data_IF_083511831592
#
_entry.id   IF_083511831592
#
_cell.length_a   1.000
_cell.length_b   1.000
_cell.length_c   1.000
_cell.angle_alpha   90.00
_cell.angle_beta   90.00
_cell.angle_gamma   90.00
#
_symmetry.space_group_name_H-M   'P 1'
#
loop_
_entity.id
_entity.type
_entity.pdbx_description
1 polymer ?
#
# COMPACT_ATOMS: atom_id res chain seq x y z
N UNK A 1 12.88 8.76 11.88
CA UNK A 1 14.28 9.33 12.85
C UNK A 1 14.31 11.01 13.30
N UNK A 2 13.95 11.13 14.42
CA UNK A 2 14.23 12.77 15.05
C UNK A 2 15.33 13.04 15.53
N UNK A 3 15.81 13.76 15.57
CA UNK A 3 17.23 14.72 16.75
C UNK A 3 18.39 14.64 15.36
N UNK A 4 18.22 15.05 14.30
CA UNK A 4 18.95 15.08 13.55
C UNK A 4 19.11 16.67 13.24
N UNK A 5 19.63 17.41 13.10
CA UNK A 5 20.14 18.94 12.54
C UNK A 5 19.34 18.97 11.05
N UNK A 6 18.49 20.25 11.00
CA UNK A 6 18.23 20.08 9.59
C UNK A 6 19.29 20.34 8.14
N UNK A 7 20.09 20.66 8.66
CA UNK A 7 21.03 21.24 7.59
C UNK A 7 22.14 20.08 7.11
N UNK A 8 21.83 18.72 7.86
CA UNK A 8 22.44 17.64 7.32
C UNK A 8 22.21 16.92 6.03
N UNK A 9 22.66 16.80 5.01
CA UNK A 9 22.76 16.32 4.09
C UNK A 9 22.11 14.54 3.87
N UNK A 10 21.31 14.36 3.18
CA UNK A 10 20.59 12.76 3.13
C UNK A 10 21.45 11.70 3.13
N UNK A 11 22.91 11.94 2.11
CA UNK A 11 24.20 10.88 1.70
C UNK A 11 24.53 10.68 2.97
N UNK A 12 25.04 11.62 3.79
CA UNK A 12 25.22 12.09 5.26
C UNK A 12 24.64 11.18 6.53
N UNK A 13 23.65 11.26 6.16
CA UNK A 13 22.44 10.41 7.26
C UNK A 13 22.40 8.94 6.88
N UNK A 14 22.56 8.34 5.49
CA UNK A 14 22.76 7.10 4.80
C UNK A 14 24.42 6.50 4.75
N UNK A 15 25.40 7.35 4.97
CA UNK A 15 26.67 7.11 5.36
C UNK A 15 27.03 6.12 6.80
N UNK A 16 26.31 6.98 7.81
CA UNK A 16 25.97 7.29 9.15
C UNK A 16 25.58 5.23 9.48
N UNK A 17 24.46 5.29 8.53
CA UNK A 17 23.50 4.35 8.87
C UNK A 17 24.30 3.02 8.43
N UNK A 18 24.98 3.32 7.24
CA UNK A 18 26.25 2.26 6.78
C UNK A 18 27.11 1.62 7.78
N UNK A 19 27.81 2.48 8.17
CA UNK A 19 28.90 2.46 8.95
C UNK A 19 28.01 1.72 10.51
N UNK A 20 26.80 2.15 10.82
CA UNK A 20 26.09 1.00 12.16
C UNK A 20 25.63 -0.30 11.86
N UNK A 21 26.26 -0.93 10.37
CA UNK A 21 25.79 -2.16 9.18
C UNK A 21 24.56 -2.31 9.13
N UNK A 22 23.54 -1.39 8.69
CA UNK A 22 22.49 -1.42 8.04
C UNK A 22 22.56 -1.05 6.47
N UNK A 23 22.01 -1.76 5.71
CA UNK A 23 22.11 -2.05 4.11
C UNK A 23 20.62 -0.62 4.18
N UNK A 24 20.94 0.68 3.75
CA UNK A 24 20.08 1.08 3.35
C UNK A 24 19.65 1.58 2.14
N UNK A 25 18.34 1.68 1.30
CA UNK A 25 17.80 1.45 0.15
C UNK A 25 17.70 3.08 -0.03
N UNK A 26 16.98 3.78 0.98
CA UNK A 26 16.80 5.27 0.57
C UNK A 26 16.48 6.17 1.46
N UNK A 27 16.97 7.04 1.80
CA UNK A 27 16.64 7.93 3.09
C UNK A 27 16.10 10.00 2.23
N UNK A 28 15.19 9.77 2.88
CA UNK A 28 14.96 11.32 2.71
C UNK A 28 14.09 12.18 4.09
N UNK A 29 14.14 13.42 3.91
CA UNK A 29 14.10 14.55 4.77
C UNK A 29 12.78 15.15 4.31
N UNK A 30 12.08 15.06 5.92
CA UNK A 30 10.48 15.38 6.00
C UNK A 30 10.66 16.69 5.78
N UNK A 31 9.92 17.29 5.00
CA UNK A 31 9.34 18.76 4.53
C UNK A 31 8.04 19.29 5.10
N UNK A 32 8.04 20.42 5.90
CA UNK A 32 6.75 20.93 6.17
C UNK A 32 6.43 22.36 5.69
N UNK A 33 5.28 22.44 5.12
CA UNK A 33 4.65 23.83 4.48
C UNK A 33 4.28 24.48 5.94
N UNK A 34 4.55 25.71 5.76
CA UNK A 34 4.81 26.99 6.81
C UNK A 34 4.26 28.08 5.39
N UNK A 35 3.10 28.31 5.29
CA UNK A 35 2.88 29.92 4.41
C UNK A 35 3.49 29.76 2.58
N UNK A 36 2.90 28.48 2.81
CA UNK A 36 3.00 27.90 1.32
C UNK A 36 4.63 27.59 1.02
N UNK A 37 5.41 27.86 1.79
CA UNK A 37 6.93 27.72 1.90
C UNK A 37 7.42 26.34 2.55
N UNK A 38 7.94 25.64 1.87
CA UNK A 38 8.60 24.44 2.29
C UNK A 38 9.63 24.72 2.93
N UNK A 39 9.71 24.11 4.40
CA UNK A 39 10.71 24.21 5.24
C UNK A 39 11.53 22.38 5.72
N UNK A 40 12.74 22.39 5.23
CA UNK A 40 13.40 20.88 5.88
C UNK A 40 13.19 21.34 7.34
N UNK A 41 12.48 19.85 7.84
CA UNK A 41 12.90 19.44 9.48
C UNK A 41 13.49 18.88 9.72
N UNK A 42 13.47 18.94 11.10
CA UNK A 42 14.28 17.86 12.00
C UNK A 42 14.28 16.06 11.98
N UNK A 43 13.35 16.04 11.05
CA UNK A 43 13.07 14.46 10.65
C UNK A 43 13.36 13.74 9.71
N UNK A 44 13.82 12.70 9.39
CA UNK A 44 14.62 12.06 8.16
C UNK A 44 13.69 10.60 8.40
N UNK A 45 13.13 10.14 7.39
CA UNK A 45 12.87 8.77 6.82
C UNK A 45 14.08 7.97 6.35
N UNK A 46 14.33 6.33 6.46
CA UNK A 46 15.39 5.84 6.20
C UNK A 46 14.63 4.36 6.15
N UNK A 47 14.46 3.82 4.55
CA UNK A 47 14.08 2.79 4.48
C UNK A 47 15.46 2.02 4.18
N UNK A 48 15.07 0.45 4.85
CA UNK A 48 16.75 -0.27 5.48
C UNK A 48 16.02 -1.27 4.70
N UNK A 49 17.11 -1.95 4.31
CA UNK A 49 16.95 -3.44 4.00
C UNK A 49 17.06 -4.64 5.16
N UNK A 50 16.05 -4.99 5.28
CA UNK A 50 16.43 -6.58 6.21
C UNK A 50 17.64 -7.35 5.34
N UNK A 51 18.35 -6.87 6.60
CA UNK A 51 19.62 -8.31 6.11
C UNK A 51 19.93 -8.94 7.98
N UNK A 52 19.82 -10.53 7.30
CA UNK A 52 20.15 -11.38 8.40
C UNK A 52 21.38 -11.17 9.71
N UNK A 53 21.17 -10.69 10.90
CA UNK A 53 21.94 -10.84 11.79
C UNK A 53 21.80 -9.00 12.18
N UNK A 54 21.43 -8.10 11.40
CA UNK A 54 21.69 -6.52 11.15
C UNK A 54 20.88 -6.10 13.11
N UNK A 55 21.45 -5.12 13.79
CA UNK A 55 20.67 -5.31 14.89
C UNK A 55 19.36 -4.21 14.72
N UNK A 56 18.70 -4.27 15.43
CA UNK A 56 16.98 -3.74 15.01
C UNK A 56 17.09 -1.96 15.03
N UNK A 57 16.80 -1.59 13.48
CA UNK A 57 16.61 0.11 13.73
C UNK A 57 16.24 0.75 14.66
N UNK A 58 15.11 -0.02 15.16
CA UNK A 58 14.42 0.89 16.02
C UNK A 58 14.88 1.07 17.48
N UNK A 59 16.13 0.48 17.75
CA UNK A 59 17.41 0.36 18.93
C UNK A 59 18.34 1.56 18.74
N UNK A 60 18.31 2.40 17.33
CA UNK A 60 19.22 3.13 17.44
C UNK A 60 19.31 4.46 18.35
N UNK A 61 20.34 4.94 19.08
CA UNK A 61 19.86 6.07 19.81
C UNK A 61 21.13 7.13 19.68
N UNK A 62 22.14 6.88 18.70
CA UNK A 62 22.77 7.71 18.44
C UNK A 62 23.13 7.24 16.79
N UNK A 63 23.40 8.41 16.35
CA UNK A 63 23.58 8.11 15.13
C UNK A 63 24.52 9.36 14.65
N UNK A 64 26.36 8.54 14.83
CA UNK A 64 27.41 9.51 15.02
C UNK A 64 27.60 10.59 16.07
N UNK A 65 27.41 11.64 15.62
CA UNK A 65 27.73 12.44 17.31
C UNK A 65 26.07 13.43 17.40
N UNK A 66 24.82 12.39 16.82
CA UNK A 66 23.62 12.90 16.79
C UNK A 66 22.98 12.05 17.76
N UNK A 67 22.40 12.18 19.00
CA UNK A 67 21.63 11.60 19.49
C UNK A 67 19.91 11.55 18.95
N UNK A 68 19.35 10.12 18.46
CA UNK A 68 18.48 10.03 17.67
C UNK A 68 17.27 9.48 18.31
N UNK A 69 15.96 9.47 17.78
CA UNK A 69 15.08 8.67 18.27
C UNK A 69 13.94 8.10 17.11
N UNK A 70 14.34 6.93 16.81
CA UNK A 70 13.67 6.13 16.14
C UNK A 70 12.39 5.41 16.50
N UNK A 71 11.60 5.65 15.67
CA UNK A 71 10.35 4.83 15.24
C UNK A 71 9.67 4.50 13.41
N UNK A 72 9.16 3.40 13.84
CA UNK A 72 8.40 2.93 12.25
C UNK A 72 7.72 4.34 12.02
N UNK A 73 8.37 4.14 10.21
CA UNK A 73 7.58 5.56 9.65
C UNK A 73 6.10 5.14 9.43
N UNK A 74 5.14 6.35 9.98
CA UNK A 74 3.71 5.97 9.83
C UNK A 74 3.02 6.54 8.35
N UNK A 75 3.53 7.56 7.46
CA UNK A 75 3.40 8.04 6.76
C UNK A 75 2.93 7.44 5.39
N UNK A 76 3.50 6.02 4.93
CA UNK A 76 2.93 5.06 3.95
C UNK A 76 1.76 4.32 4.11
N UNK A 77 1.80 3.99 5.07
CA UNK A 77 0.78 3.06 6.06
C UNK A 77 -1.00 4.10 5.89
N UNK A 78 -1.65 3.90 4.80
CA UNK A 78 -2.76 4.35 4.89
C UNK A 78 -3.89 3.42 5.49
N UNK A 79 -4.91 3.58 5.85
CA UNK A 79 -5.29 3.06 6.62
C UNK A 79 -6.68 2.67 5.30
N UNK A 80 -6.84 1.59 5.02
CA UNK A 80 -7.95 0.83 4.16
C UNK A 80 -9.36 1.66 4.63
N UNK A 81 -9.99 2.52 4.05
CA UNK A 81 -11.73 2.43 4.81
C UNK A 81 -12.90 1.86 3.39
N UNK A 82 -13.57 1.54 4.18
CA UNK A 82 -14.47 0.70 3.10
C UNK A 82 -15.39 1.76 2.68
N UNK A 83 -15.61 2.18 2.03
CA UNK A 83 -16.74 3.45 0.98
C UNK A 83 -18.01 2.52 1.10
N UNK A 84 -18.14 1.64 1.28
CA UNK A 84 -19.37 1.10 1.58
C UNK A 84 -20.05 1.20 2.83
N UNK A 85 -19.33 0.41 4.11
CA UNK A 85 -19.80 0.84 5.46
C UNK A 85 -18.94 1.52 6.45
N UNK A 86 -17.96 2.45 5.71
CA UNK A 86 -16.88 3.42 6.84
C UNK A 86 -16.10 2.37 7.35
N UNK A 87 -16.10 1.28 7.39
CA UNK A 87 -15.31 0.61 8.43
C UNK A 87 -13.63 0.26 7.68
N UNK A 88 -13.01 0.33 8.49
CA UNK A 88 -11.35 0.18 8.50
C UNK A 88 -11.26 -1.27 7.86
N UNK A 89 -10.00 -1.31 7.23
CA UNK A 89 -9.26 -2.58 7.25
C UNK A 89 -10.27 -3.41 5.63
N UNK A 90 -10.80 -3.51 4.77
CA UNK A 90 -11.42 -3.86 3.68
C UNK A 90 -12.01 -2.81 2.66
N UNK A 91 -11.67 -3.61 1.49
CA UNK A 91 -12.24 -2.59 0.42
C UNK A 91 -13.72 -2.90 0.20
N UNK A 92 -14.48 -2.00 -0.77
CA UNK A 92 -16.04 -2.10 -0.85
C UNK A 92 -16.23 -3.17 -1.32
N UNK A 93 -15.37 -4.09 -2.34
CA UNK A 93 -15.67 -4.76 -3.03
C UNK A 93 -15.89 -5.96 -2.53
N UNK A 94 -15.11 -6.62 -1.17
CA UNK A 94 -15.33 -7.33 -0.15
C UNK A 94 -16.56 -7.42 1.00
N UNK A 95 -17.04 -6.22 0.83
CA UNK A 95 -18.03 -5.45 2.00
C UNK A 95 -19.53 -6.12 1.47
N UNK A 96 -20.11 -6.95 2.04
CA UNK A 96 -21.13 -7.33 2.41
C UNK A 96 -22.79 -6.52 3.27
N UNK A 97 -21.78 -5.32 3.95
CA UNK A 97 -22.61 -4.61 4.87
C UNK A 97 -23.35 -3.17 4.05
N UNK A 98 -24.85 -2.95 4.82
CA UNK A 98 -24.91 -1.39 4.08
C UNK A 98 -24.27 -0.32 4.38
N UNK A 99 -24.47 0.30 2.81
CA UNK A 99 -24.40 1.78 2.78
C UNK A 99 -24.33 2.72 4.10
N UNK A 100 -23.15 3.37 4.30
CA UNK A 100 -23.50 4.45 5.08
C UNK A 100 -22.77 6.00 5.03
N UNK A 101 -23.04 6.82 5.47
CA UNK A 101 -22.85 8.05 4.94
C UNK A 101 -21.83 8.59 6.46
N UNK A 102 -20.78 8.96 4.62
CA UNK A 102 -19.56 9.67 5.79
C UNK A 102 -19.87 10.65 6.61
N UNK A 103 -20.62 11.27 6.63
CA UNK A 103 -21.29 12.64 6.70
C UNK A 103 -22.22 12.72 8.40
N UNK A 104 -23.63 12.03 8.41
CA UNK A 104 -24.20 11.56 9.34
C UNK A 104 -24.24 10.15 10.01
N UNK A 105 -23.68 9.80 9.25
CA UNK A 105 -24.05 7.71 9.68
C UNK A 105 -25.19 7.38 9.50
N UNK A 106 -25.99 7.73 8.66
CA UNK A 106 -27.17 7.19 7.86
C UNK A 106 -27.23 6.06 6.82
N UNK A 107 -28.37 5.53 6.59
CA UNK A 107 -28.17 4.21 5.35
C UNK A 107 -28.40 4.83 4.21
N UNK A 108 -27.80 5.58 3.93
CA UNK A 108 -27.72 6.27 2.25
C UNK A 108 -26.63 6.80 1.82
N UNK A 109 -26.49 7.06 0.52
CA UNK A 109 -25.08 7.61 -0.09
C UNK A 109 -24.44 9.08 0.12
N UNK A 110 -23.71 8.65 0.45
CA UNK A 110 -22.69 10.35 1.00
C UNK A 110 -23.17 11.40 -0.26
N UNK A 111 -23.26 11.19 -1.13
CA UNK A 111 -23.56 12.53 -2.11
C UNK A 111 -24.80 13.19 -1.84
N UNK A 112 -25.98 12.34 -1.35
CA UNK A 112 -27.33 12.96 -1.60
C UNK A 112 -27.48 13.76 0.09
N UNK A 113 -26.37 13.41 0.71
CA UNK A 113 -26.58 13.76 2.27
C UNK A 113 -26.03 15.10 2.40
N UNK A 114 -27.15 16.17 3.02
CA UNK A 114 -26.78 17.60 3.49
C UNK A 114 -26.85 17.84 4.55
N UNK A 115 -26.15 17.32 5.95
CA UNK A 115 -26.49 17.59 7.36
C UNK A 115 -25.93 18.95 7.28
N UNK A 116 -26.52 19.49 8.85
CA UNK A 116 -26.08 20.79 9.31
C UNK A 116 -24.37 20.09 9.99
N UNK A 117 -23.33 21.08 9.92
CA UNK A 117 -22.15 20.68 10.78
C UNK A 117 -22.61 20.34 11.83
N UNK A 118 -22.98 20.60 12.76
CA UNK A 118 -23.46 19.93 14.00
C UNK A 118 -24.25 18.55 14.11
N UNK A 119 -24.15 18.18 12.63
CA UNK A 119 -24.74 16.68 12.44
C UNK A 119 -23.85 16.08 11.68
N UNK A 120 -22.72 16.63 11.69
CA UNK A 120 -21.32 15.14 11.28
C UNK A 120 -21.11 14.21 12.38
N UNK A 121 -21.18 13.55 12.45
CA UNK A 121 -20.64 12.16 13.01
C UNK A 121 -19.88 11.03 12.34
N UNK A 122 -18.88 10.90 13.10
CA UNK A 122 -17.93 10.15 12.37
C UNK A 122 -18.29 8.81 13.11
N UNK A 123 -18.39 7.66 11.50
CA UNK A 123 -19.32 6.24 11.95
C UNK A 123 -18.38 5.71 12.98
N UNK A 124 -16.92 6.00 12.69
CA UNK A 124 -16.36 4.90 13.79
C UNK A 124 -16.00 5.02 14.98
N UNK A 125 -16.23 6.44 15.38
CA UNK A 125 -16.01 6.97 16.91
C UNK A 125 -17.00 7.75 17.35
N UNK A 126 -18.06 8.42 16.41
CA UNK A 126 -18.99 9.30 16.98
C UNK A 126 -18.86 10.61 17.37
N UNK A 127 -17.54 10.77 17.39
CA UNK A 127 -16.82 12.31 17.28
C UNK A 127 -17.69 13.31 16.07
N UNK A 128 -17.57 14.21 16.05
CA UNK A 128 -18.31 15.59 15.20
C UNK A 128 -17.19 15.98 14.23
N UNK A 129 -16.64 14.54 13.75
CA UNK A 129 -16.09 14.89 12.15
C UNK A 129 -16.36 13.46 11.03
N UNK A 130 -15.63 13.98 10.02
CA UNK A 130 -16.18 13.13 8.83
C UNK A 130 -15.47 11.68 9.14
N UNK A 131 -16.22 10.80 8.46
CA UNK A 131 -15.64 9.17 9.09
C UNK A 131 -14.01 9.10 8.00
N UNK A 132 -13.80 9.82 7.29
CA UNK A 132 -12.16 9.70 6.76
C UNK A 132 -11.04 10.61 7.32
N UNK A 133 -11.86 11.69 8.81
CA UNK A 133 -10.33 11.84 9.24
C UNK A 133 -9.50 11.25 9.97
N UNK A 134 -8.12 11.57 9.40
CA UNK A 134 -6.80 11.84 10.11
C UNK A 134 -6.71 11.69 11.45
N UNK A 135 -7.38 12.71 12.09
CA UNK A 135 -7.68 12.97 13.67
C UNK A 135 -8.83 12.43 14.42
N UNK A 136 -9.32 10.98 13.42
CA UNK A 136 -9.93 10.49 14.54
C UNK A 136 -9.02 9.67 15.36
N UNK A 137 -9.99 9.24 16.79
CA UNK A 137 -8.90 8.62 17.35
C UNK A 137 -9.15 7.26 16.98
N UNK A 138 -10.20 6.42 16.58
CA UNK A 138 -10.41 5.33 15.97
C UNK A 138 -9.00 4.78 15.37
N UNK A 139 -8.92 5.77 13.89
CA UNK A 139 -7.91 5.70 13.00
C UNK A 139 -6.66 5.51 13.48
N UNK A 140 -6.10 6.59 14.19
CA UNK A 140 -4.89 6.49 15.39
C UNK A 140 -4.60 5.12 15.51
N UNK A 141 -5.35 4.27 16.38
CA UNK A 141 -5.38 3.17 17.06
C UNK A 141 -5.31 2.09 16.21
N UNK A 142 -6.44 1.96 14.90
CA UNK A 142 -6.24 1.14 13.95
C UNK A 142 -4.89 1.14 13.31
N UNK A 143 -4.48 2.34 12.90
CA UNK A 143 -3.34 2.24 11.98
C UNK A 143 -1.95 1.97 12.78
N UNK A 144 -1.94 2.17 14.38
CA UNK A 144 -0.95 1.34 15.35
C UNK A 144 -0.89 0.19 15.11
N UNK A 145 -2.01 -0.75 15.73
CA UNK A 145 -2.27 -1.81 15.47
C UNK A 145 -1.56 -2.55 14.03
N UNK A 146 -2.44 -2.21 12.89
CA UNK A 146 -1.91 -2.23 11.51
C UNK A 146 -0.41 -2.32 11.31
N UNK A 147 0.23 -1.44 11.90
CA UNK A 147 1.57 -1.00 11.94
C UNK A 147 2.56 -2.12 12.79
N UNK A 148 2.00 -2.58 13.92
CA UNK A 148 2.49 -3.58 14.90
C UNK A 148 2.48 -5.12 14.10
N UNK A 149 1.12 -5.46 13.36
CA UNK A 149 1.29 -6.29 12.78
C UNK A 149 1.60 -6.74 11.87
N UNK A 150 2.00 -5.99 11.03
CA UNK A 150 3.29 -5.64 9.40
C UNK A 150 5.10 -5.97 10.50
N UNK A 151 5.06 -5.56 11.41
CA UNK A 151 6.19 -5.49 12.47
C UNK A 151 6.67 -7.13 12.32
N UNK A 152 5.58 -7.30 12.98
CA UNK A 152 5.70 -8.88 13.55
C UNK A 152 5.86 -9.74 12.27
N UNK A 153 4.95 -9.48 11.35
CA UNK A 153 5.48 -10.64 10.00
C UNK A 153 6.60 -10.39 9.59
N UNK A 154 7.17 -9.18 9.43
CA UNK A 154 8.63 -9.29 8.95
C UNK A 154 9.55 -9.56 10.20
N UNK A 155 9.31 -9.96 11.48
CA UNK A 155 10.36 -10.32 12.38
C UNK A 155 10.04 -11.80 12.52
N UNK A 156 8.92 -12.08 11.85
CA UNK A 156 8.44 -13.65 12.29
C UNK A 156 9.09 -14.76 11.25
N UNK A 157 9.35 -14.44 10.04
CA UNK A 157 9.47 -14.96 9.00
C UNK A 157 10.84 -16.16 9.54
N UNK A 158 10.59 -16.72 10.11
CA UNK A 158 11.64 -18.30 10.46
C UNK A 158 11.16 -18.84 9.39
N UNK A 159 12.58 -19.66 8.40
CA UNK A 159 11.91 -19.59 7.25
C UNK A 159 11.57 -20.78 6.79
N UNK A 160 10.66 -20.42 5.72
CA UNK A 160 9.94 -21.33 5.19
C UNK A 160 10.69 -21.59 3.47
N UNK A 161 11.61 -22.57 3.61
CA UNK A 161 12.21 -23.34 2.60
C UNK A 161 11.07 -24.09 1.87
N UNK A 162 10.95 -23.18 0.93
CA UNK A 162 10.29 -23.56 -0.04
C UNK A 162 11.30 -24.05 -0.87
N UNK A 163 11.41 -25.56 -0.58
CA UNK A 163 12.30 -26.45 -1.88
C UNK A 163 11.47 -27.05 -2.79
N UNK A 164 12.09 -27.05 -4.29
CA UNK A 164 12.59 -27.83 -5.13
C UNK A 164 11.66 -27.13 -6.26
N UNK A 165 12.63 -26.09 -6.80
CA UNK A 165 12.95 -25.49 -8.46
C UNK A 165 13.13 -26.24 -9.26
N UNK A 166 12.53 -27.17 -9.75
CA UNK A 166 13.47 -28.28 -10.60
C UNK A 166 13.42 -27.28 -12.03
N UNK A 167 14.36 -26.77 -12.12
CA UNK A 167 14.86 -26.04 -13.44
C UNK A 167 15.44 -27.56 -15.06
N UNK A 168 14.70 -27.39 -15.53
CA UNK A 168 14.81 -27.96 -16.64
C UNK A 168 15.85 -28.08 -17.58
N UNK A 169 16.86 -29.33 -17.55
CA UNK A 169 18.24 -28.84 -18.16
C UNK A 169 17.93 -28.78 -19.69
N UNK A 170 18.78 -27.76 -20.64
CA UNK A 170 18.90 -27.81 -21.44
C UNK A 170 19.42 -29.07 -22.72
N UNK A 171 18.39 -29.33 -23.55
CA UNK A 171 18.14 -30.66 -24.46
C UNK A 171 19.23 -30.47 -25.73
N UNK A 172 20.15 -31.20 -25.34
CA UNK A 172 21.52 -31.36 -26.53
C UNK A 172 20.88 -31.86 -27.36
N UNK A 173 20.86 -30.96 -28.38
CA UNK A 173 20.04 -31.36 -30.04
C UNK A 173 21.58 -32.70 -30.74
N UNK A 174 20.85 -33.88 -30.84
CA UNK A 174 21.43 -34.68 -31.91
C UNK A 174 20.93 -34.83 -33.03
N UNK A 175 21.34 -34.65 -34.38
CA UNK A 175 20.29 -35.24 -35.62
C UNK A 175 20.71 -36.43 -36.17
N UNK A 176 19.50 -37.04 -36.60
CA UNK A 176 20.07 -38.18 -37.41
C UNK A 176 18.20 -38.86 -37.92
N UNK A 177 17.99 -39.04 -39.10
CA UNK A 177 17.53 -39.91 -39.89
C UNK A 177 15.99 -40.46 -39.71
N UNK A 178 15.38 -40.27 -41.01
CA UNK A 178 13.98 -40.02 -41.51
C UNK A 178 13.59 -41.81 -41.52
N UNK A 179 12.12 -42.55 -41.71
CA UNK A 179 11.63 -42.78 -42.51
C UNK A 179 9.99 -42.79 -42.96
N UNK A 180 9.07 -42.81 -43.92
CA UNK A 180 8.06 -42.07 -43.99
C UNK A 180 7.35 -42.94 -43.45
N UNK A 181 5.56 -42.57 -43.58
CA UNK A 181 4.32 -43.04 -43.93
C UNK A 181 3.17 -42.18 -43.69
N UNK A 182 2.62 -41.58 -44.60
CA UNK A 182 1.28 -41.36 -45.73
C UNK A 182 0.11 -40.81 -44.50
N UNK A 183 -0.71 -39.67 -44.78
CA UNK A 183 -1.94 -39.01 -45.28
C UNK A 183 -3.00 -39.34 -43.97
N UNK A 184 -3.14 -38.17 -43.32
CA UNK A 184 -5.16 -37.95 -43.39
C UNK A 184 -5.10 -36.79 -42.19
N UNK A 185 -5.68 -35.02 -41.75
CA UNK A 185 -6.33 -34.65 -43.03
C UNK A 185 -7.40 -33.36 -42.07
N UNK A 186 -6.28 -32.28 -42.34
CA UNK A 186 -7.53 -30.64 -42.31
C UNK A 186 -7.83 -30.33 -41.10
N UNK A 187 -8.09 -29.12 -40.65
CA UNK A 187 -7.64 -27.70 -41.41
C UNK A 187 -7.45 -26.81 -39.91
N UNK A 188 -7.53 -25.76 -39.80
CA UNK A 188 -7.29 -24.19 -39.32
C UNK A 188 -8.67 -23.57 -39.77
N UNK A 189 -8.93 -22.77 -39.42
CA UNK A 189 -9.27 -21.54 -39.54
C UNK A 189 -9.52 -20.04 -38.09
N UNK A 190 -8.62 -19.14 -38.29
CA UNK A 190 -8.32 -18.58 -37.36
C UNK A 190 -8.99 -17.15 -38.69
N UNK A 191 -9.92 -16.38 -37.96
CA UNK A 191 -10.00 -14.85 -38.33
C UNK A 191 -12.06 -14.87 -37.73
N UNK A 192 -11.94 -13.66 -37.16
CA UNK A 192 -13.04 -12.53 -37.15
C UNK A 192 -12.85 -11.70 -38.06
N UNK A 193 -13.96 -10.58 -38.73
CA UNK A 193 -14.09 -9.62 -37.61
C UNK A 193 -16.03 -8.93 -37.48
N UNK A 194 -16.46 -7.92 -36.58
CA UNK A 194 -17.30 -6.80 -36.72
C UNK A 194 -18.39 -6.72 -37.38
N UNK A 195 -19.68 -5.62 -36.37
CA UNK A 195 -20.92 -5.51 -36.53
C UNK A 195 -21.35 -4.77 -37.72
N UNK A 196 -22.58 -4.80 -37.75
CA UNK A 196 -23.18 -4.01 -37.44
C UNK A 196 -24.81 -3.49 -36.84
N UNK A 197 -25.24 -2.41 -35.93
CA UNK A 197 -26.89 -1.87 -35.61
C UNK A 197 -27.97 -1.31 -36.75
N UNK A 198 -28.90 -1.71 -37.10
CA UNK A 198 -29.94 -0.36 -35.97
C UNK A 198 -31.19 -1.17 -35.29
N UNK A 199 -31.86 0.14 -35.05
CA UNK A 199 -33.14 -0.09 -34.44
C UNK A 199 -34.46 -0.18 -35.36
N UNK A 200 -35.82 0.15 -35.00
CA UNK A 200 -36.51 0.65 -34.41
C UNK A 200 -37.80 0.49 -33.26
N UNK A 201 -38.65 0.67 -32.76
CA UNK A 201 -39.24 1.82 -33.06
C UNK A 201 -40.61 2.37 -31.87
N UNK A 202 -40.85 3.96 -32.05
CA UNK A 202 -41.78 4.09 -30.63
C UNK A 202 -43.01 3.53 -30.71
N UNK A 203 -43.95 3.72 -29.61
CA UNK A 203 -45.16 3.66 -29.72
C UNK A 203 -45.79 5.03 -28.47
N UNK A 204 -46.57 6.12 -29.01
CA UNK A 204 -47.18 6.87 -28.31
C UNK A 204 -48.35 6.10 -27.66
N UNK A 205 -49.17 7.35 -26.53
CA UNK A 205 -50.28 7.41 -26.66
C UNK A 205 -50.78 8.38 -25.11
N UNK A 206 -51.20 9.48 -25.35
CA UNK A 206 -52.64 10.17 -24.82
C UNK A 206 -52.79 9.67 -23.16
#
# INVERSE_FOLDING_TARGET
MTGIPRDITTDRVADLLGRGGYAVCHVSQITKFADNVPEKTRQFTATIDKIPGAPDPLRIICLGPYNVRTQHYRGGMEVITCFRCLRFGHHASACKMQVRCKKCKGDHASRTCNPPMEDILCTNCGGAHVASSKNCPMYIVYLDRRTRQLNKTLTTSKGKQDGHSTVPRPAIRKEGVAYAAVAAGKPNPRAEPLLPTPSPEEAATE
#
